data_IF_576480337477
#
_entry.id   IF_576480337477
#
_cell.length_a   1.000
_cell.length_b   1.000
_cell.length_c   1.000
_cell.angle_alpha   90.00
_cell.angle_beta   90.00
_cell.angle_gamma   90.00
#
_symmetry.space_group_name_H-M   'P 1'
#
loop_
_entity.id
_entity.type
_entity.pdbx_description
1 polymer ?
#
# COMPACT_ATOMS: atom_id res chain seq x y z
N UNK A 1 -14.28 16.16 -20.14
CA UNK A 1 -14.45 16.36 -21.45
C UNK A 1 -13.21 17.57 -21.59
N UNK A 2 -12.34 17.31 -22.54
CA UNK A 2 -11.23 17.95 -22.78
C UNK A 2 -11.22 18.79 -23.92
N UNK A 3 -12.02 18.59 -24.87
CA UNK A 3 -12.36 18.89 -26.27
C UNK A 3 -13.78 18.67 -26.90
N UNK A 4 -14.13 19.62 -27.44
CA UNK A 4 -15.49 19.43 -28.06
C UNK A 4 -15.61 20.49 -29.40
N UNK A 5 -15.72 20.29 -30.60
CA UNK A 5 -16.14 20.70 -31.84
C UNK A 5 -17.75 21.67 -31.40
N UNK A 6 -17.29 22.63 -31.88
CA UNK A 6 -18.44 24.20 -32.07
C UNK A 6 -19.36 23.74 -31.77
N UNK A 7 -20.47 24.39 -31.21
CA UNK A 7 -21.64 24.29 -31.21
C UNK A 7 -22.22 24.72 -33.15
N UNK A 8 -22.96 23.56 -33.52
CA UNK A 8 -23.67 23.50 -34.96
C UNK A 8 -22.54 23.06 -36.03
N UNK A 9 -21.05 22.62 -35.33
CA UNK A 9 -19.75 21.86 -36.25
C UNK A 9 -19.80 20.48 -36.01
N UNK A 10 -19.81 19.80 -37.21
CA UNK A 10 -20.61 18.38 -36.97
C UNK A 10 -18.68 17.24 -36.45
N UNK A 11 -18.06 18.21 -37.46
CA UNK A 11 -16.23 17.73 -36.71
C UNK A 11 -15.13 18.78 -37.46
N UNK A 12 -14.10 18.82 -36.64
CA UNK A 12 -13.41 19.58 -36.64
C UNK A 12 -11.70 19.18 -37.22
N UNK A 13 -11.11 19.44 -38.26
CA UNK A 13 -9.83 18.95 -38.67
C UNK A 13 -8.42 19.90 -37.74
N UNK A 14 -8.12 18.70 -37.05
CA UNK A 14 -6.88 19.44 -35.91
C UNK A 14 -6.20 18.29 -36.33
N UNK A 15 -4.82 19.12 -36.43
CA UNK A 15 -3.51 18.51 -36.98
C UNK A 15 -2.32 18.13 -35.28
N UNK A 16 -2.50 18.99 -33.97
CA UNK A 16 -2.20 18.76 -33.10
C UNK A 16 -2.60 19.48 -31.80
N UNK A 17 -3.27 18.61 -30.86
CA UNK A 17 -3.68 19.06 -29.18
C UNK A 17 -2.31 18.73 -28.14
N UNK A 18 -2.45 19.41 -27.57
CA UNK A 18 -1.62 19.86 -26.00
C UNK A 18 -3.07 20.29 -24.92
N UNK A 19 -3.79 19.22 -24.34
CA UNK A 19 -4.91 19.55 -23.60
C UNK A 19 -4.55 19.16 -22.13
N UNK A 20 -3.94 20.29 -21.55
CA UNK A 20 -3.74 19.87 -20.27
C UNK A 20 -4.84 19.96 -19.10
N UNK A 21 -5.05 19.25 -17.92
CA UNK A 21 -5.98 18.58 -17.14
C UNK A 21 -5.45 18.03 -15.95
N UNK A 22 -6.15 18.65 -15.29
CA UNK A 22 -5.92 18.41 -13.73
C UNK A 22 -7.19 16.91 -13.32
N UNK A 23 -6.57 15.85 -12.74
CA UNK A 23 -7.64 14.71 -11.99
C UNK A 23 -7.50 15.01 -10.53
N UNK A 24 -8.22 15.32 -9.69
CA UNK A 24 -8.14 15.14 -8.50
C UNK A 24 -8.60 13.59 -7.68
N UNK A 25 -8.43 13.15 -7.44
CA UNK A 25 -8.14 11.63 -7.24
C UNK A 25 -9.20 11.97 -6.03
N UNK A 26 -10.66 11.21 -6.22
CA UNK A 26 -11.60 11.19 -5.18
C UNK A 26 -11.11 11.05 -3.93
N UNK A 27 -11.54 12.13 -3.10
CA UNK A 27 -12.07 11.89 -1.69
C UNK A 27 -12.93 12.58 -1.55
N UNK A 28 -13.74 10.76 -0.58
CA UNK A 28 -15.03 11.13 -0.26
C UNK A 28 -16.11 10.42 -1.25
N UNK A 29 -16.75 9.49 -1.69
CA UNK A 29 -18.17 9.64 -2.30
C UNK A 29 -19.25 9.96 -1.08
N UNK A 30 -20.03 11.14 -1.70
CA UNK A 30 -21.23 11.49 -0.67
C UNK A 30 -22.21 10.20 -0.27
N UNK A 31 -22.24 10.24 0.99
CA UNK A 31 -23.22 8.86 1.96
C UNK A 31 -22.26 8.21 2.60
N UNK A 32 -20.60 7.97 2.45
CA UNK A 32 -19.68 7.38 3.59
C UNK A 32 -19.26 8.41 4.48
N UNK A 33 -19.21 7.85 5.61
CA UNK A 33 -18.86 8.81 7.39
C UNK A 33 -17.33 8.80 7.21
N UNK A 34 -16.52 7.98 6.62
CA UNK A 34 -15.10 8.02 6.70
C UNK A 34 -14.27 8.28 5.10
N UNK A 35 -12.81 9.07 5.50
CA UNK A 35 -12.60 9.01 4.24
C UNK A 35 -11.37 8.57 3.46
N UNK A 36 -12.04 7.75 2.28
CA UNK A 36 -11.89 6.35 1.62
C UNK A 36 -11.00 6.92 0.70
N UNK A 37 -9.53 7.13 0.95
CA UNK A 37 -8.57 7.25 -0.46
C UNK A 37 -8.69 5.51 -0.58
N UNK A 38 -7.96 6.10 -2.22
CA UNK A 38 -7.79 4.72 -3.02
C UNK A 38 -6.86 4.11 -2.20
N UNK A 39 -6.99 2.79 -2.09
CA UNK A 39 -5.74 1.93 -2.17
C UNK A 39 -4.58 1.71 -3.34
N UNK A 40 -3.19 1.39 -2.33
CA UNK A 40 -2.05 1.60 -3.18
C UNK A 40 -2.37 0.30 -4.00
N UNK A 41 -1.88 0.42 -5.73
CA UNK A 41 -1.29 -0.82 -6.41
C UNK A 41 -0.60 -1.23 -5.67
N UNK A 42 -0.83 -2.77 -5.89
CA UNK A 42 -0.55 -4.12 -5.13
C UNK A 42 -1.21 -5.31 -6.45
N UNK A 43 -0.17 -6.23 -6.29
CA UNK A 43 -0.22 -7.58 -6.69
C UNK A 43 0.28 -8.77 -6.02
N UNK A 44 -0.58 -9.19 -5.19
CA UNK A 44 0.15 -10.39 -4.44
C UNK A 44 0.65 -11.60 -5.28
N UNK A 45 0.89 -12.62 -5.05
CA UNK A 45 1.45 -13.93 -5.19
C UNK A 45 0.69 -14.25 -5.78
N UNK A 46 0.69 -15.08 -7.26
CA UNK A 46 -0.46 -16.01 -7.91
C UNK A 46 -1.86 -14.96 -8.40
N UNK A 47 -1.57 -14.04 -8.20
CA UNK A 47 -2.69 -13.17 -8.70
C UNK A 47 -3.97 -13.60 -7.98
N UNK A 48 -4.03 -13.94 -6.32
CA UNK A 48 -4.61 -13.93 -6.01
C UNK A 48 -5.42 -12.67 -5.53
N UNK A 49 -4.99 -11.23 -5.78
CA UNK A 49 -5.40 -10.19 -5.74
C UNK A 49 -4.77 -9.10 -6.14
N UNK A 50 -5.51 -7.90 -6.99
CA UNK A 50 -4.94 -6.89 -7.72
C UNK A 50 -5.34 -6.01 -7.36
N UNK A 51 -4.69 -4.43 -7.65
CA UNK A 51 -5.40 -3.66 -7.53
C UNK A 51 -4.40 -2.91 -8.23
N UNK A 52 -5.18 -1.94 -9.62
CA UNK A 52 -4.59 -1.33 -10.52
C UNK A 52 -5.45 -0.29 -10.82
N UNK A 53 -4.71 0.71 -11.42
CA UNK A 53 -5.40 2.14 -12.15
C UNK A 53 -4.47 2.74 -13.65
N UNK A 54 -5.37 2.79 -14.31
CA UNK A 54 -5.32 3.23 -15.30
C UNK A 54 -5.66 4.59 -15.84
N UNK A 55 -5.27 5.59 -16.41
CA UNK A 55 -5.87 7.18 -17.18
C UNK A 55 -6.53 6.12 -18.96
N UNK A 56 -7.22 6.37 -19.30
CA UNK A 56 -8.05 5.83 -20.20
C UNK A 56 -8.06 7.44 -20.88
N UNK A 57 -7.83 7.59 -22.27
CA UNK A 57 -7.88 8.63 -23.26
C UNK A 57 -8.82 7.87 -24.14
N UNK A 58 -9.98 8.87 -24.51
CA UNK A 58 -10.92 8.26 -25.40
C UNK A 58 -10.92 9.50 -26.60
N UNK A 59 -10.46 9.16 -27.58
CA UNK A 59 -10.91 10.21 -29.12
C UNK A 59 -11.95 9.47 -29.76
N UNK A 60 -12.86 10.42 -29.99
CA UNK A 60 -13.67 10.35 -31.36
C UNK A 60 -13.15 10.30 -32.32
N UNK A 61 -13.20 9.59 -33.51
CA UNK A 61 -12.55 10.54 -35.10
C UNK A 61 -13.07 9.68 -35.93
N UNK A 62 -13.94 10.70 -36.87
CA UNK A 62 -14.74 10.83 -38.13
C UNK A 62 -15.86 11.74 -37.81
N UNK A 63 -16.88 11.43 -39.30
CA UNK A 63 -17.95 12.00 -39.45
C UNK A 63 -19.54 11.77 -38.55
N UNK A 64 -20.24 12.21 -38.53
CA UNK A 64 -21.72 11.45 -37.81
C UNK A 64 -21.90 10.66 -38.15
N UNK A 65 -21.52 9.64 -39.64
CA UNK A 65 -22.18 8.59 -40.10
C UNK A 65 -20.98 7.10 -39.75
N UNK A 66 -19.82 7.91 -39.43
CA UNK A 66 -18.80 6.68 -39.11
C UNK A 66 -17.34 7.34 -38.24
N UNK A 67 -18.35 7.45 -36.95
CA UNK A 67 -17.55 7.67 -36.08
C UNK A 67 -16.75 6.67 -34.99
N UNK A 68 -15.37 6.77 -35.42
CA UNK A 68 -14.54 5.50 -34.77
C UNK A 68 -14.19 6.15 -33.56
N UNK A 69 -14.14 5.35 -31.97
CA UNK A 69 -13.40 5.44 -31.11
C UNK A 69 -12.34 4.85 -30.47
N UNK A 70 -11.36 5.65 -30.36
CA UNK A 70 -9.88 5.20 -30.16
C UNK A 70 -9.71 5.05 -28.47
N UNK A 71 -9.19 4.17 -28.34
CA UNK A 71 -8.80 3.96 -26.44
C UNK A 71 -7.55 4.19 -26.69
N UNK A 72 -6.86 5.05 -25.49
CA UNK A 72 -5.17 4.99 -25.23
C UNK A 72 -5.39 4.44 -23.67
N UNK A 73 -5.05 3.65 -23.35
CA UNK A 73 -4.84 3.39 -21.77
C UNK A 73 -3.29 3.93 -21.37
N UNK A 74 -3.25 4.30 -20.37
CA UNK A 74 -1.80 4.09 -19.80
C UNK A 74 -1.84 4.13 -18.21
N UNK A 75 -0.71 3.57 -17.46
CA UNK A 75 -0.89 2.71 -16.11
C UNK A 75 -0.66 3.79 -15.29
N UNK A 76 -1.04 3.98 -14.09
CA UNK A 76 -0.91 5.20 -13.08
C UNK A 76 -0.50 4.59 -11.69
N UNK A 77 0.28 3.99 -11.39
CA UNK A 77 0.59 3.28 -10.34
C UNK A 77 0.22 4.33 -9.36
N UNK A 78 -0.69 3.62 -8.17
CA UNK A 78 -0.63 4.68 -6.70
C UNK A 78 0.40 3.58 -5.51
N UNK A 79 0.94 4.63 -5.09
CA UNK A 79 1.49 4.39 -3.70
C UNK A 79 1.21 5.47 -2.58
N UNK A 80 1.32 4.57 -1.56
CA UNK A 80 0.68 5.12 -0.34
C UNK A 80 2.02 5.19 0.86
N UNK A 81 1.83 6.52 1.88
CA UNK A 81 2.75 6.54 2.43
C UNK A 81 2.07 6.68 3.82
N UNK A 82 1.22 6.28 4.29
CA UNK A 82 -0.21 6.95 5.52
C UNK A 82 0.47 5.34 6.62
N UNK A 83 1.18 4.76 5.71
CA UNK A 83 1.50 3.46 6.93
C UNK A 83 3.06 3.53 7.13
N UNK A 84 3.88 4.48 6.94
CA UNK A 84 5.34 4.39 7.06
C UNK A 84 5.61 4.51 8.77
N UNK A 85 6.80 3.71 8.99
CA UNK A 85 7.08 3.39 10.11
C UNK A 85 7.68 4.78 10.86
N UNK A 86 8.29 5.95 10.19
CA UNK A 86 8.95 6.99 10.68
C UNK A 86 7.65 7.62 11.02
N UNK A 87 6.10 8.01 10.77
CA UNK A 87 5.14 8.75 11.55
C UNK A 87 5.20 8.18 12.87
N UNK A 88 5.37 9.30 13.53
CA UNK A 88 5.37 9.60 15.27
C UNK A 88 4.23 8.50 15.71
N UNK A 89 3.15 8.26 15.55
CA UNK A 89 1.84 7.09 15.81
C UNK A 89 2.11 5.80 16.14
N UNK A 90 3.55 5.42 15.30
CA UNK A 90 3.72 4.44 14.89
C UNK A 90 5.23 4.12 15.96
N UNK A 91 5.51 5.02 16.27
CA UNK A 91 7.11 5.06 17.38
C UNK A 91 6.41 4.89 18.65
N UNK A 92 5.10 4.71 19.28
CA UNK A 92 4.62 5.11 20.52
C UNK A 92 4.70 3.76 21.05
N UNK A 93 5.10 3.16 22.03
CA UNK A 93 5.52 1.94 22.61
C UNK A 93 3.76 1.15 23.28
N UNK A 94 3.39 -0.22 22.02
CA UNK A 94 2.09 -0.84 22.39
C UNK A 94 2.43 -1.85 23.88
N UNK A 95 1.75 -1.94 24.14
CA UNK A 95 1.37 -2.48 25.77
C UNK A 95 0.29 -3.44 25.50
N UNK A 96 0.18 -4.76 25.27
CA UNK A 96 -0.98 -5.67 25.41
C UNK A 96 -0.41 -6.52 26.53
N UNK A 97 -1.71 -7.61 27.50
CA UNK A 97 -1.78 -8.34 28.29
C UNK A 97 -2.95 -8.90 27.70
N UNK A 98 -2.66 -10.59 28.29
CA UNK A 98 -3.73 -11.20 28.71
C UNK A 98 -3.37 -12.60 29.25
N UNK A 99 -4.85 -12.85 30.17
CA UNK A 99 -5.01 -13.95 31.14
C UNK A 99 -6.15 -14.92 30.56
N UNK A 100 -5.77 -15.97 31.23
CA UNK A 100 -6.94 -16.95 30.20
C UNK A 100 -7.32 -17.79 31.59
N UNK A 101 -6.27 -18.35 32.69
CA UNK A 101 -7.35 -19.10 33.81
C UNK A 101 -6.22 -18.73 35.13
N UNK A 102 -6.57 -17.31 34.86
CA UNK A 102 -6.14 -16.88 36.67
C UNK A 102 -4.76 -16.52 36.82
N UNK A 103 -3.92 -18.05 36.31
CA UNK A 103 -2.94 -18.15 37.49
C UNK A 103 -1.61 -17.78 36.80
N UNK A 104 -2.03 -17.12 35.53
CA UNK A 104 -0.67 -16.90 34.73
C UNK A 104 -1.18 -15.29 34.03
N UNK A 105 -0.64 -14.34 33.37
CA UNK A 105 -0.93 -13.12 32.81
C UNK A 105 0.42 -13.68 32.04
N UNK A 106 -0.17 -12.79 30.41
CA UNK A 106 0.98 -13.23 29.74
C UNK A 106 0.99 -11.35 28.62
N UNK A 107 2.00 -11.01 28.88
CA UNK A 107 1.88 -9.76 28.04
C UNK A 107 3.09 -9.41 27.12
N UNK A 108 2.93 -8.81 26.00
CA UNK A 108 4.06 -8.39 25.09
C UNK A 108 4.09 -6.35 25.07
N UNK A 109 5.12 -6.29 24.78
CA UNK A 109 6.15 -5.00 24.57
C UNK A 109 6.62 -4.54 23.56
N UNK A 110 5.94 -3.77 22.59
CA UNK A 110 6.15 -3.38 21.37
C UNK A 110 6.75 -2.18 21.41
N UNK A 111 8.33 -1.63 21.03
CA UNK A 111 8.59 -0.16 20.92
C UNK A 111 7.88 0.53 20.25
N UNK A 112 7.50 -0.02 18.45
CA UNK A 112 7.00 0.63 17.57
C UNK A 112 5.78 -0.42 16.99
N UNK A 113 5.02 -0.61 16.18
CA UNK A 113 4.32 -1.39 15.17
C UNK A 113 3.73 -1.07 13.80
N UNK A 114 4.63 -0.11 13.37
CA UNK A 114 4.88 -0.41 11.90
C UNK A 114 6.54 -0.91 11.80
N UNK A 115 6.38 -2.15 10.44
CA UNK A 115 7.21 -2.64 10.28
C UNK A 115 7.57 -2.94 8.34
N UNK A 116 8.48 -2.99 7.50
CA UNK A 116 8.76 -3.06 6.54
C UNK A 116 9.67 -4.03 5.96
N UNK A 117 9.95 -4.39 4.78
CA UNK A 117 10.93 -5.50 4.66
C UNK A 117 12.35 -5.60 5.38
N UNK A 118 12.45 -6.53 5.39
CA UNK A 118 13.82 -6.74 6.12
C UNK A 118 14.27 -5.65 7.79
N UNK A 119 13.21 -5.12 8.11
CA UNK A 119 13.22 -4.16 9.49
C UNK A 119 13.04 -5.46 10.59
N UNK A 120 13.57 -4.87 12.16
CA UNK A 120 13.68 -5.71 13.23
C UNK A 120 12.36 -5.40 13.39
N UNK A 121 11.29 -6.71 13.84
CA UNK A 121 10.16 -6.70 14.92
C UNK A 121 10.96 -6.75 16.48
N UNK A 122 11.31 -6.52 17.64
CA UNK A 122 11.56 -6.81 18.88
C UNK A 122 10.54 -6.42 19.54
N UNK A 123 10.18 -7.72 20.46
CA UNK A 123 9.34 -7.91 20.72
C UNK A 123 9.86 -8.17 22.77
N UNK A 124 9.56 -7.62 23.31
CA UNK A 124 9.77 -8.00 24.93
C UNK A 124 8.18 -8.66 25.67
N UNK A 125 8.42 -9.92 26.35
CA UNK A 125 7.67 -10.69 26.73
C UNK A 125 7.83 -11.03 28.17
N UNK A 126 6.73 -10.41 28.51
CA UNK A 126 6.80 -11.27 30.39
C UNK A 126 5.59 -12.05 30.48
N UNK A 127 6.05 -12.94 31.56
CA UNK A 127 5.02 -13.85 31.92
C UNK A 127 5.01 -13.58 33.63
N UNK A 128 4.09 -13.24 34.05
CA UNK A 128 3.86 -13.15 35.26
C UNK A 128 3.35 -14.25 36.23
N UNK A 129 3.24 -14.83 37.24
CA UNK A 129 2.40 -15.59 38.38
C UNK A 129 1.22 -14.50 38.54
N UNK A 130 0.11 -15.46 38.74
CA UNK A 130 -0.92 -14.57 39.64
C UNK A 130 -0.34 -14.44 41.44
N UNK A 131 -0.09 -13.85 42.00
CA UNK A 131 0.54 -14.03 43.37
C UNK A 131 -0.65 -14.28 44.39
N UNK A 132 -1.95 -13.84 44.04
CA UNK A 132 -3.09 -14.66 44.70
C UNK A 132 -3.24 -16.47 44.71
N UNK A 133 -2.84 -17.06 43.93
CA UNK A 133 -2.88 -18.26 43.81
C UNK A 133 -1.61 -19.15 43.69
N UNK A 134 -1.93 -20.00 44.69
CA UNK A 134 -0.06 -20.88 45.54
C UNK A 134 -0.28 -21.49 44.13
N UNK A 135 -1.00 -22.20 43.41
CA UNK A 135 -0.96 -22.89 42.17
C UNK A 135 -0.53 -22.61 41.10
N UNK A 136 -0.58 -21.27 40.88
CA UNK A 136 0.11 -20.35 39.77
C UNK A 136 2.12 -20.61 40.24
N UNK A 137 2.62 -20.81 41.42
CA UNK A 137 3.53 -21.30 41.37
C UNK A 137 4.63 -22.71 41.55
N UNK A 138 3.67 -23.28 40.62
CA UNK A 138 3.93 -24.69 40.01
C UNK A 138 4.03 -24.88 38.71
N UNK A 139 3.67 -23.76 38.04
CA UNK A 139 3.89 -23.53 36.51
C UNK A 139 5.00 -23.32 36.11
N UNK A 140 5.15 -24.17 34.92
CA UNK A 140 6.40 -24.07 34.20
C UNK A 140 6.07 -23.72 32.92
N UNK A 141 6.93 -22.79 32.08
CA UNK A 141 6.88 -21.94 31.02
C UNK A 141 7.71 -23.41 30.00
N UNK A 142 6.80 -24.12 28.98
CA UNK A 142 7.55 -24.93 28.19
C UNK A 142 8.14 -24.46 27.01
N UNK A 143 7.49 -23.59 26.23
CA UNK A 143 7.99 -22.71 25.28
C UNK A 143 7.28 -21.61 25.03
N UNK A 144 7.78 -20.73 24.26
CA UNK A 144 6.85 -19.27 23.57
C UNK A 144 7.17 -19.48 22.18
N UNK A 145 5.98 -19.62 21.62
CA UNK A 145 6.09 -18.92 20.04
C UNK A 145 5.24 -17.83 19.99
N UNK A 146 6.47 -17.15 18.95
CA UNK A 146 5.94 -15.62 18.23
C UNK A 146 6.18 -16.01 16.74
N UNK A 147 4.75 -15.32 16.08
CA UNK A 147 4.57 -15.32 14.76
C UNK A 147 3.84 -14.21 14.64
N UNK A 148 4.56 -13.92 12.71
CA UNK A 148 3.76 -12.69 12.23
C UNK A 148 2.55 -13.46 11.52
N UNK A 149 1.21 -13.33 11.33
CA UNK A 149 0.07 -13.71 10.57
C UNK A 149 -0.19 -12.35 9.68
N UNK A 150 -0.25 -12.98 8.58
CA UNK A 150 -1.19 -12.08 7.14
C UNK A 150 -2.39 -12.89 7.13
N UNK A 151 -3.25 -11.46 7.20
CA UNK A 151 -4.63 -11.87 7.37
C UNK A 151 -5.41 -10.95 6.05
N UNK A 152 -5.86 -12.00 4.91
CA UNK A 152 -6.54 -11.62 3.74
C UNK A 152 -8.12 -11.42 4.01
N UNK A 153 -8.85 -10.85 4.35
CA UNK A 153 -10.69 -10.57 4.27
C UNK A 153 -10.45 -10.49 2.75
N UNK A 154 -11.49 -11.03 1.87
CA UNK A 154 -12.17 -10.97 0.98
C UNK A 154 -13.97 -10.80 1.16
N UNK A 155 -14.08 -9.42 0.62
CA UNK A 155 -15.72 -8.94 0.69
C UNK A 155 -15.90 -8.54 2.20
N UNK A 156 -15.12 -7.58 2.75
CA UNK A 156 -15.38 -7.67 3.91
C UNK A 156 -16.61 -6.61 4.81
N UNK A 157 -17.22 -5.88 3.63
CA UNK A 157 -18.45 -4.88 3.57
C UNK A 157 -19.54 -5.84 3.35
N UNK A 158 -19.21 -7.64 2.81
CA UNK A 158 -20.50 -8.04 1.63
C UNK A 158 -20.67 -8.65 3.60
N UNK A 159 -22.07 -10.18 2.50
CA UNK A 159 -23.15 -10.34 3.76
C UNK A 159 -21.81 -12.10 4.07
N UNK A 160 -21.38 -12.29 2.87
CA UNK A 160 -20.00 -13.51 3.78
C UNK A 160 -18.59 -12.92 3.50
N UNK A 161 -17.92 -12.50 4.50
CA UNK A 161 -16.77 -12.28 4.24
C UNK A 161 -15.74 -13.30 4.46
N UNK A 162 -14.64 -13.13 3.88
CA UNK A 162 -13.61 -15.05 3.41
C UNK A 162 -12.35 -14.49 4.53
N UNK A 163 -11.90 -14.86 5.29
CA UNK A 163 -10.72 -14.69 5.56
C UNK A 163 -9.68 -15.38 5.54
N UNK A 164 -8.47 -15.45 4.93
CA UNK A 164 -7.22 -16.50 4.91
C UNK A 164 -6.51 -16.17 5.37
N UNK A 165 -5.67 -16.71 6.16
CA UNK A 165 -4.64 -16.54 7.64
C UNK A 165 -3.46 -17.21 6.98
N UNK A 166 -1.87 -16.43 6.01
CA UNK A 166 -0.93 -17.00 6.29
C UNK A 166 -0.07 -16.31 7.18
N UNK A 167 0.98 -17.44 7.51
CA UNK A 167 1.87 -17.31 8.46
C UNK A 167 2.82 -17.44 7.87
N UNK A 168 3.69 -15.78 7.85
CA UNK A 168 4.75 -15.37 7.37
C UNK A 168 6.09 -15.29 7.94
N UNK A 169 6.29 -15.59 8.83
CA UNK A 169 7.06 -15.58 9.70
C UNK A 169 7.10 -16.23 11.24
N UNK A 170 8.02 -17.04 11.72
CA UNK A 170 7.80 -17.62 12.92
C UNK A 170 9.19 -18.10 13.93
N UNK A 171 9.15 -17.98 14.94
CA UNK A 171 9.82 -18.52 15.87
C UNK A 171 9.41 -18.95 17.29
N UNK A 172 10.08 -20.33 17.42
CA UNK A 172 9.75 -20.87 19.13
C UNK A 172 11.15 -20.24 19.90
N UNK A 173 10.51 -19.81 21.21
CA UNK A 173 11.59 -20.42 22.12
C UNK A 173 11.23 -21.15 22.82
N UNK A 174 12.41 -22.11 23.11
CA UNK A 174 12.02 -23.17 24.26
C UNK A 174 12.58 -22.75 25.52
N UNK A 175 12.09 -22.72 26.84
CA UNK A 175 12.42 -22.26 27.63
C UNK A 175 12.60 -23.54 28.82
N UNK A 176 11.66 -24.35 28.90
CA UNK A 176 11.59 -25.33 29.74
C UNK A 176 11.86 -25.03 31.41
N UNK A 177 11.74 -23.98 31.58
CA UNK A 177 11.50 -23.55 32.96
C UNK A 177 10.46 -23.28 33.99
N UNK A 178 10.59 -23.79 35.18
CA UNK A 178 9.43 -23.09 36.12
C UNK A 178 8.91 -21.58 36.39
N UNK A 179 8.11 -21.01 36.33
CA UNK A 179 7.89 -20.04 36.72
C UNK A 179 8.23 -18.94 38.03
N UNK A 180 8.95 -17.96 37.78
CA UNK A 180 9.51 -17.56 38.79
C UNK A 180 8.77 -16.60 39.60
N UNK A 181 8.87 -16.36 40.83
CA UNK A 181 7.90 -15.45 41.74
C UNK A 181 7.98 -14.37 41.12
N UNK A 182 8.57 -13.72 41.07
CA UNK A 182 9.04 -12.24 39.91
C UNK A 182 8.51 -12.30 38.77
N UNK A 183 8.41 -13.28 38.06
CA UNK A 183 7.78 -13.30 36.86
C UNK A 183 8.91 -14.02 36.07
N UNK A 184 8.81 -14.13 34.46
CA UNK A 184 9.70 -14.40 33.57
C UNK A 184 9.74 -13.43 32.63
N UNK A 185 10.87 -12.97 31.68
CA UNK A 185 11.04 -11.76 30.79
C UNK A 185 12.06 -12.63 30.15
N UNK A 186 11.61 -12.05 28.73
CA UNK A 186 12.82 -12.84 27.13
C UNK A 186 12.34 -11.47 26.24
N UNK A 187 13.10 -11.54 25.50
CA UNK A 187 13.13 -10.61 24.44
C UNK A 187 13.10 -11.79 23.51
N UNK A 188 12.92 -11.07 22.08
CA UNK A 188 12.33 -12.48 20.70
C UNK A 188 12.44 -10.82 19.33
N UNK A 189 13.15 -10.91 18.82
CA UNK A 189 13.77 -10.60 17.68
C UNK A 189 13.47 -11.14 15.93
N UNK A 190 12.58 -10.67 14.95
CA UNK A 190 12.46 -11.77 13.82
C UNK A 190 12.49 -10.44 12.84
N UNK A 191 13.23 -10.71 11.98
CA UNK A 191 13.55 -10.35 10.69
C UNK A 191 12.04 -10.65 9.90
N UNK A 192 11.11 -9.21 9.44
CA UNK A 192 10.51 -9.26 8.53
C UNK A 192 10.75 -9.63 7.32
N UNK A 193 9.66 -10.41 6.74
CA UNK A 193 10.64 -11.16 5.37
C UNK A 193 10.42 -9.93 4.10
N UNK A 194 11.50 -10.55 3.60
CA UNK A 194 11.83 -9.10 2.04
C UNK A 194 12.13 -10.34 1.45
N UNK A 195 10.91 -9.53 -0.17
CA UNK A 195 11.35 -10.26 -1.08
C UNK A 195 12.62 -9.95 -1.82
N UNK A 196 13.25 -10.78 -2.42
CA UNK A 196 14.34 -10.81 -3.24
C UNK A 196 14.68 -9.98 -4.62
N UNK A 197 14.44 -9.11 -4.95
CA UNK A 197 14.27 -8.53 -6.00
C UNK A 197 15.05 -9.08 -7.54
N UNK A 198 15.73 -10.33 -7.00
CA UNK A 198 16.57 -11.25 -8.33
C UNK A 198 15.55 -12.20 -8.58
N UNK A 199 15.99 -13.24 -9.05
CA UNK A 199 15.73 -14.63 -9.27
C UNK A 199 16.84 -15.04 -9.05
N UNK A 200 16.72 -16.41 -9.16
CA UNK A 200 17.70 -17.66 -8.81
C UNK A 200 18.70 -17.17 -9.99
N UNK A 201 18.75 -17.24 -11.19
CA UNK A 201 20.13 -16.50 -12.15
C UNK A 201 20.77 -15.18 -11.52
N UNK A 202 20.46 -14.16 -10.62
CA UNK A 202 20.81 -12.93 -10.41
C UNK A 202 20.67 -11.84 -11.03
N UNK A 203 19.04 -12.38 -12.43
CA UNK A 203 18.16 -11.62 -12.98
C UNK A 203 16.99 -10.43 -12.01
N UNK A 204 16.97 -9.43 -12.58
CA UNK A 204 15.62 -8.61 -12.07
C UNK A 204 14.42 -9.23 -13.02
N UNK A 205 13.45 -9.57 -12.44
CA UNK A 205 12.33 -10.24 -12.69
C UNK A 205 11.59 -9.25 -14.14
N UNK A 206 10.82 -9.46 -14.76
CA UNK A 206 10.64 -8.75 -16.09
C UNK A 206 9.19 -8.07 -14.60
N UNK A 207 9.67 -6.64 -14.91
CA UNK A 207 8.46 -6.07 -14.11
C UNK A 207 7.19 -5.71 -15.02
N UNK A 208 6.16 -6.55 -14.25
CA UNK A 208 4.98 -6.08 -14.60
C UNK A 208 4.19 -4.35 -14.71
N UNK A 209 3.99 -4.41 -16.31
CA UNK A 209 3.60 -2.50 -16.78
C UNK A 209 2.52 -2.52 -15.27
N UNK A 210 2.97 -1.26 -15.07
CA UNK A 210 2.10 -0.59 -14.34
C UNK A 210 2.02 -0.70 -12.90
N UNK A 211 2.78 -1.89 -12.23
CA UNK A 211 2.56 -2.28 -10.81
C UNK A 211 4.77 -1.93 -10.42
N UNK A 212 4.17 -0.71 -9.00
CA UNK A 212 5.58 -0.66 -8.46
C UNK A 212 6.28 -1.77 -8.10
N UNK A 213 7.46 -2.16 -7.90
CA UNK A 213 8.25 -2.79 -7.50
C UNK A 213 8.32 -3.31 -5.92
N UNK A 214 7.76 -3.91 -5.08
CA UNK A 214 7.83 -3.62 -3.93
C UNK A 214 8.86 -4.82 -3.15
N UNK A 215 9.55 -4.60 -2.57
CA UNK A 215 10.03 -6.04 -1.29
C UNK A 215 9.22 -6.71 -0.71
N UNK A 216 8.04 -6.31 -0.41
CA UNK A 216 7.12 -7.14 0.54
C UNK A 216 6.14 -7.84 -0.31
N UNK A 217 5.44 -9.06 -0.11
CA UNK A 217 4.63 -9.99 -0.87
C UNK A 217 3.24 -9.25 -0.51
N UNK A 218 2.91 -8.56 0.19
CA UNK A 218 2.05 -7.72 0.65
C UNK A 218 2.36 -6.32 1.76
N UNK A 219 1.26 -5.74 1.92
CA UNK A 219 1.07 -4.69 3.02
C UNK A 219 0.12 -4.29 3.49
N UNK A 220 0.15 -3.36 4.49
CA UNK A 220 -1.51 -3.53 5.33
C UNK A 220 -2.29 -2.55 4.14
N UNK A 221 -3.13 -2.40 3.75
CA UNK A 221 -4.07 -1.78 3.40
C UNK A 221 -5.86 -2.32 3.05
N UNK A 222 -6.86 -1.34 2.77
CA UNK A 222 -7.96 -1.72 3.07
C UNK A 222 -8.96 -1.07 1.73
N UNK A 223 -9.44 -2.28 0.92
CA UNK A 223 -9.66 -1.77 -0.13
C UNK A 223 -11.34 -2.58 -0.54
N UNK A 224 -12.26 -2.24 -1.44
CA UNK A 224 -13.80 -2.71 -1.22
C UNK A 224 -13.90 -3.57 -1.42
N UNK A 225 -12.94 -4.26 -1.72
CA UNK A 225 -13.08 -6.07 -1.92
C UNK A 225 -12.59 -6.79 -1.29
N UNK A 226 -11.22 -6.25 -0.64
CA UNK A 226 -10.53 -7.12 0.36
C UNK A 226 -10.03 -6.05 1.02
N UNK A 227 -9.28 -6.38 2.55
CA UNK A 227 -8.24 -6.26 3.39
C UNK A 227 -7.53 -6.59 3.68
N UNK A 228 -6.10 -6.23 3.81
CA UNK A 228 -5.06 -6.89 4.33
C UNK A 228 -4.49 -6.34 5.52
N UNK A 229 -4.53 -7.59 6.61
CA UNK A 229 -4.08 -7.02 7.78
C UNK A 229 -3.21 -7.94 8.42
N UNK A 230 -1.86 -7.39 9.31
CA UNK A 230 -0.67 -8.26 9.62
C UNK A 230 -1.07 -8.15 11.75
N UNK A 231 -1.18 -9.62 12.03
CA UNK A 231 -0.78 -9.52 13.01
C UNK A 231 0.28 -10.27 14.09
N UNK A 232 0.62 -9.85 14.89
CA UNK A 232 1.77 -10.74 15.57
C UNK A 232 0.77 -11.51 16.79
N UNK A 233 1.47 -12.40 16.80
CA UNK A 233 0.55 -13.41 17.27
C UNK A 233 1.56 -14.34 18.62
N UNK A 234 1.84 -14.05 19.58
CA UNK A 234 2.52 -14.33 21.04
C UNK A 234 1.66 -15.65 21.99
N UNK A 235 2.40 -16.98 21.28
CA UNK A 235 1.31 -17.89 22.17
C UNK A 235 2.43 -18.66 23.00
N UNK A 236 2.14 -18.52 24.72
CA UNK A 236 3.25 -19.20 25.46
C UNK A 236 2.40 -20.19 26.10
N UNK A 237 3.14 -21.58 26.20
CA UNK A 237 2.58 -22.86 26.32
C UNK A 237 2.76 -23.35 27.95
N UNK A 238 2.15 -24.15 28.68
CA UNK A 238 2.29 -24.22 29.90
C UNK A 238 2.21 -25.66 29.75
N UNK A 239 2.53 -25.83 31.64
CA UNK A 239 2.88 -27.30 31.87
C UNK A 239 1.20 -27.72 33.21
N UNK A 240 1.01 -26.69 33.72
CA UNK A 240 0.12 -26.69 34.98
C UNK A 240 -0.78 -25.28 34.59
N UNK A 241 -1.34 -25.21 33.61
CA UNK A 241 -1.83 -23.48 33.29
C UNK A 241 -2.31 -23.86 31.77
N UNK A 242 -3.23 -23.24 31.24
CA UNK A 242 -3.65 -23.02 30.42
C UNK A 242 -2.77 -22.42 29.48
N UNK A 243 -2.66 -22.98 27.93
CA UNK A 243 -1.82 -22.18 26.96
C UNK A 243 -2.53 -20.25 26.26
N UNK A 244 -1.89 -19.58 26.66
CA UNK A 244 -1.89 -18.48 26.17
C UNK A 244 -1.78 -17.60 25.36
N UNK A 245 -2.57 -16.97 24.60
CA UNK A 245 -2.44 -16.59 22.91
C UNK A 245 -2.72 -15.08 22.72
N UNK A 246 -2.03 -14.23 22.81
CA UNK A 246 -2.06 -12.83 22.30
C UNK A 246 -1.61 -12.65 21.00
N UNK A 247 -2.71 -12.00 20.76
CA UNK A 247 -2.46 -11.33 19.35
C UNK A 247 -2.87 -9.78 19.03
N UNK A 248 -1.69 -9.45 18.52
CA UNK A 248 -1.71 -7.53 18.51
C UNK A 248 -1.85 -7.81 16.67
N UNK A 249 -2.41 -6.25 16.59
CA UNK A 249 -2.55 -5.73 15.36
C UNK A 249 -0.95 -4.98 14.89
N UNK A 250 -0.54 -5.36 14.36
CA UNK A 250 0.76 -4.45 13.59
C UNK A 250 0.25 -4.07 12.01
N UNK A 251 1.03 -2.78 11.72
CA UNK A 251 1.21 -2.15 10.54
C UNK A 251 2.66 -2.56 9.87
N UNK A 252 2.04 -2.87 8.40
CA UNK A 252 2.66 -3.70 7.42
C UNK A 252 2.96 -2.17 6.47
N UNK A 253 4.13 -1.72 6.18
CA UNK A 253 4.31 -0.84 4.50
C UNK A 253 5.28 -1.54 3.88
N UNK A 254 5.58 -0.84 2.76
CA UNK A 254 6.15 -1.37 1.53
C UNK A 254 7.36 -0.80 1.50
N UNK A 255 8.03 0.13 2.27
CA UNK A 255 9.68 0.56 2.34
C UNK A 255 9.93 -0.33 4.06
N UNK A 256 10.98 -0.64 4.26
CA UNK A 256 11.73 -0.86 5.04
C UNK A 256 12.47 1.19 5.98
N UNK A 257 12.72 0.75 7.16
CA UNK A 257 12.60 2.10 8.11
C UNK A 257 13.51 3.00 7.58
N UNK A 258 14.73 2.51 6.86
CA UNK A 258 15.56 3.69 6.00
C UNK A 258 14.51 3.99 4.76
N UNK A 259 14.14 3.43 4.06
CA UNK A 259 13.26 3.98 2.80
C UNK A 259 12.20 4.67 3.30
N UNK A 260 11.55 4.73 4.44
CA UNK A 260 10.48 5.27 4.88
C UNK A 260 11.09 6.71 5.48
N UNK A 261 12.19 6.70 5.78
CA UNK A 261 13.49 8.15 6.16
C UNK A 261 13.23 8.91 4.63
N UNK A 262 13.94 8.36 3.80
CA UNK A 262 14.65 8.70 2.90
C UNK A 262 13.50 9.75 1.87
N UNK A 263 11.73 8.94 1.86
CA UNK A 263 10.97 9.47 1.49
C UNK A 263 10.31 10.70 2.29
N UNK A 264 10.55 10.99 3.23
CA UNK A 264 10.15 11.82 4.02
C UNK A 264 9.62 13.29 3.59
N UNK A 265 11.29 13.59 3.02
CA UNK A 265 10.93 15.08 2.92
C UNK A 265 10.35 15.03 1.41
N UNK A 266 10.55 14.01 0.31
CA UNK A 266 9.70 14.11 -0.78
C UNK A 266 8.15 14.69 -0.47
N UNK A 267 7.41 13.57 0.31
CA UNK A 267 6.53 13.54 0.99
C UNK A 267 5.91 14.95 1.59
N UNK A 268 6.78 15.30 2.64
CA UNK A 268 6.70 16.64 2.86
C UNK A 268 6.66 18.09 1.62
N UNK A 269 7.55 18.11 1.02
CA UNK A 269 7.61 18.71 -0.30
C UNK A 269 6.04 18.82 -0.84
N UNK A 270 5.90 17.33 -1.36
CA UNK A 270 4.49 17.47 -1.58
C UNK A 270 3.00 17.77 -0.99
N UNK A 271 3.22 17.60 -0.18
CA UNK A 271 2.59 17.95 0.76
C UNK A 271 2.07 19.64 0.90
N UNK A 272 3.36 20.28 0.97
CA UNK A 272 3.49 21.52 0.83
C UNK A 272 2.72 22.11 0.01
N UNK A 273 3.30 21.57 -1.55
CA UNK A 273 3.23 22.01 -2.90
C UNK A 273 1.32 21.77 -2.71
N UNK A 274 0.81 20.98 -2.79
CA UNK A 274 -0.42 20.48 -2.16
C UNK A 274 -1.16 21.86 -1.97
N UNK A 275 -0.90 22.49 -0.59
CA UNK A 275 -1.88 23.27 -0.41
C UNK A 275 -1.79 24.86 -0.99
N UNK A 276 -1.00 24.94 -2.11
CA UNK A 276 -0.85 25.87 -3.47
C UNK A 276 -1.87 25.61 -4.25
N UNK A 277 -2.76 24.52 -4.50
CA UNK A 277 -3.17 23.66 -5.46
C UNK A 277 -4.91 24.34 -5.25
N UNK A 278 -5.37 25.27 -5.88
CA UNK A 278 -7.02 25.47 -6.21
C UNK A 278 -7.70 24.48 -6.30
N UNK A 279 -8.54 23.33 -5.38
CA UNK A 279 -9.25 22.46 -5.97
C UNK A 279 -10.72 23.10 -6.90
N UNK A 280 -10.95 24.16 -6.48
CA UNK A 280 -12.32 24.53 -7.58
C UNK A 280 -12.18 24.69 -8.71
N UNK A 281 -10.29 25.95 -9.00
CA UNK A 281 -10.09 26.41 -9.94
C UNK A 281 -8.67 26.01 -10.35
N UNK A 282 -8.07 24.59 -10.85
CA UNK A 282 -6.28 24.63 -10.72
C UNK A 282 -6.10 24.92 -11.90
N UNK A 283 -4.96 25.88 -11.28
CA UNK A 283 -4.23 26.76 -12.42
C UNK A 283 -3.73 25.61 -13.46
N UNK A 284 -4.14 25.44 -14.38
CA UNK A 284 -3.78 24.88 -16.11
C UNK A 284 -2.55 25.91 -16.99
N UNK A 285 -1.49 25.48 -17.22
CA UNK A 285 -1.58 25.61 -18.72
C UNK A 285 -2.42 26.05 -19.68
N UNK A 286 -2.12 27.40 -20.72
CA UNK A 286 -2.88 27.06 -21.82
C UNK A 286 -3.63 25.93 -22.74
N UNK A 287 -4.56 25.71 -23.56
CA UNK A 287 -4.61 24.14 -24.11
C UNK A 287 -3.63 24.87 -25.57
N UNK A 288 -3.36 23.98 -26.43
CA UNK A 288 -2.52 24.28 -27.27
C UNK A 288 -3.53 23.28 -28.54
N UNK A 289 -3.94 23.74 -29.26
CA UNK A 289 -5.02 23.55 -30.66
C UNK A 289 -4.68 24.11 -32.33
N UNK A 290 -3.61 23.20 -32.82
CA UNK A 290 -3.11 23.48 -33.90
C UNK A 290 -4.00 22.41 -35.48
N UNK A 291 -4.89 24.28 -35.89
CA UNK A 291 -5.47 23.38 -37.09
C UNK A 291 -4.41 23.39 -38.14
N UNK A 292 -4.74 22.85 -39.50
CA UNK A 292 -4.07 23.05 -40.59
C UNK A 292 -4.18 24.51 -41.41
N UNK A 293 -5.25 25.57 -40.74
CA UNK A 293 -5.05 26.63 -41.62
C UNK A 293 -4.24 27.86 -40.57
N UNK A 294 -3.68 27.00 -38.83
CA UNK A 294 -2.80 28.02 -38.80
C UNK A 294 -1.47 28.31 -39.37
N UNK A 295 -0.68 29.55 -38.49
CA UNK A 295 1.07 29.88 -39.19
C UNK A 295 1.54 29.11 -38.55
N UNK A 296 2.44 28.32 -39.57
CA UNK A 296 3.12 27.32 -39.05
C UNK A 296 2.83 26.02 -38.65
N UNK A 297 1.21 25.62 -38.73
CA UNK A 297 0.96 24.54 -38.58
C UNK A 297 1.61 23.23 -38.33
N UNK A 298 2.03 22.88 -40.01
CA UNK A 298 3.64 21.80 -40.09
C UNK A 298 4.25 22.07 -39.28
N UNK A 299 4.89 22.46 -38.69
CA UNK A 299 6.20 22.94 -38.10
C UNK A 299 6.11 22.07 -36.77
N UNK A 300 4.58 22.06 -35.99
CA UNK A 300 4.52 20.98 -34.78
C UNK A 300 4.24 19.71 -35.27
N UNK A 301 4.44 19.15 -36.60
CA UNK A 301 4.03 17.76 -36.98
C UNK A 301 6.02 17.73 -37.31
N UNK A 302 6.71 18.44 -37.77
CA UNK A 302 8.40 18.25 -37.63
C UNK A 302 8.44 18.33 -39.41
N UNK A 303 7.29 19.25 -39.79
CA UNK A 303 7.30 19.18 -41.68
C UNK A 303 6.83 20.80 -41.67
N UNK A 304 7.35 20.68 -42.88
CA UNK A 304 7.35 22.14 -43.80
C UNK A 304 6.84 22.72 -45.04
N UNK A 305 6.79 23.64 -45.63
CA UNK A 305 6.49 23.08 -46.82
C UNK A 305 7.43 23.96 -47.95
N UNK A 306 8.42 22.67 -49.32
CA UNK A 306 9.25 23.69 -49.94
C UNK A 306 8.43 23.36 -51.25
N UNK A 307 7.99 24.87 -51.96
CA UNK A 307 7.25 24.61 -52.94
C UNK A 307 5.94 24.04 -52.22
N UNK A 308 5.55 23.60 -53.27
CA UNK A 308 3.68 22.79 -53.32
C UNK A 308 4.42 20.88 -52.27
N UNK A 309 5.53 20.94 -52.09
CA UNK A 309 5.77 19.90 -51.36
C UNK A 309 5.61 19.61 -50.22
N UNK A 310 5.62 19.09 -49.08
CA UNK A 310 5.67 18.77 -47.75
C UNK A 310 7.26 18.25 -47.61
N UNK A 311 7.92 18.69 -46.61
CA UNK A 311 9.15 18.11 -46.42
C UNK A 311 9.66 17.76 -44.68
N UNK A 312 10.47 17.26 -44.45
CA UNK A 312 10.55 17.03 -43.17
C UNK A 312 11.48 18.89 -42.74
N UNK A 313 10.86 19.12 -41.44
CA UNK A 313 11.77 20.50 -41.07
C UNK A 313 13.26 19.88 -40.49
N UNK A 314 14.14 20.68 -40.71
CA UNK A 314 15.33 20.51 -40.48
C UNK A 314 15.80 21.72 -39.83
N UNK A 315 16.18 21.84 -39.12
CA UNK A 315 16.80 22.73 -37.64
C UNK A 315 17.90 23.29 -37.76
#
# INVERSE_FOLDING_TARGET
MLYRCHPGVSHEEILYMDLPFVLFIPFNRPGYDAVRLPPATISLPSRTLETYYELVVSLHQGNQNNSEMKRFAFPVPLCRYDSLSTFGMYNVQEVQEKTTDHLVNLGIKLPRWSYGPGDTVQINIYVSPNPDWSKAKRVSIRNISVVIEEAITFNPEGDEPKTVINKIQRQTLNVQRKLPAEGFQTHCALLFPRKEARDNDGCLPRQKQGFPLYHVSGFTTTAYLYKIEYFLTVKATFSAARDITLRQRIVVCPLDHEGCKEEMDAIEQAANDAKYVNPENPMLPSPVIIRPKDRNALHKLGMTYVGTDRKLLIE
#
